data_IF_263848471826
#
_entry.id   IF_263848471826
#
_cell.length_a   1.000
_cell.length_b   1.000
_cell.length_c   1.000
_cell.angle_alpha   90.00
_cell.angle_beta   90.00
_cell.angle_gamma   90.00
#
_symmetry.space_group_name_H-M   'P 1'
#
loop_
_entity.id
_entity.type
_entity.pdbx_description
1 polymer ?
#
# COMPACT_ATOMS: atom_id res chain seq x y z
N UNK A 1 -20.66 18.53 48.36
CA UNK A 1 -20.23 17.79 47.46
C UNK A 1 -19.38 16.60 48.09
N UNK A 2 -19.95 15.32 47.67
CA UNK A 2 -19.15 14.27 47.84
C UNK A 2 -19.08 13.60 46.38
N UNK A 3 -17.79 13.48 46.49
CA UNK A 3 -16.95 12.54 45.32
C UNK A 3 -17.81 11.11 45.12
N UNK A 4 -18.16 10.33 44.38
CA UNK A 4 -18.09 9.26 43.81
C UNK A 4 -17.06 8.25 43.82
N UNK A 5 -16.70 7.33 45.08
CA UNK A 5 -15.81 6.65 44.90
C UNK A 5 -16.19 5.47 43.95
N UNK A 6 -15.30 4.77 43.44
CA UNK A 6 -15.35 3.54 42.50
C UNK A 6 -14.61 2.32 43.19
N UNK A 7 -14.46 1.36 43.61
CA UNK A 7 -14.11 0.45 44.32
C UNK A 7 -13.72 -0.63 43.56
N UNK A 8 -12.72 -0.81 42.84
CA UNK A 8 -12.16 -2.52 42.68
C UNK A 8 -12.51 -3.68 43.49
N UNK A 9 -13.21 -4.58 42.82
CA UNK A 9 -13.68 -5.36 44.47
C UNK A 9 -12.85 -7.00 43.30
N UNK A 10 -12.33 -7.36 44.01
CA UNK A 10 -11.07 -9.05 43.20
C UNK A 10 -12.38 -9.81 43.59
N UNK A 11 -12.63 -10.24 42.30
CA UNK A 11 -13.98 -11.17 42.09
C UNK A 11 -13.05 -12.15 41.17
N UNK A 12 -13.23 -13.39 42.47
CA UNK A 12 -12.76 -14.83 41.76
C UNK A 12 -13.89 -15.59 41.04
N UNK A 13 -13.83 -16.37 40.25
CA UNK A 13 -14.97 -17.01 39.45
C UNK A 13 -14.37 -18.23 38.22
N UNK A 14 -13.73 -19.67 38.98
CA UNK A 14 -14.84 -20.90 38.67
C UNK A 14 -15.38 -20.99 37.63
N UNK A 15 -15.13 -21.54 36.80
CA UNK A 15 -15.07 -21.91 35.64
C UNK A 15 -16.84 -22.46 35.51
N UNK A 16 -17.29 -22.32 34.24
CA UNK A 16 -18.01 -22.75 33.38
C UNK A 16 -17.50 -23.12 32.06
N UNK A 17 -17.89 -24.13 31.95
CA UNK A 17 -18.10 -25.09 30.66
C UNK A 17 -19.19 -24.45 30.14
N UNK A 18 -18.79 -24.19 28.60
CA UNK A 18 -19.99 -24.50 27.78
C UNK A 18 -19.64 -25.40 26.43
N UNK A 19 -20.11 -25.69 25.84
CA UNK A 19 -19.97 -26.92 24.74
C UNK A 19 -19.45 -26.08 23.23
N UNK A 20 -18.52 -27.22 22.59
CA UNK A 20 -18.74 -27.18 21.46
C UNK A 20 -19.20 -27.34 20.16
N UNK A 21 -19.28 -26.75 19.09
CA UNK A 21 -19.53 -27.49 17.75
C UNK A 21 -19.84 -26.57 16.62
N UNK A 22 -18.34 -26.16 15.25
CA UNK A 22 -19.00 -26.17 14.17
C UNK A 22 -20.25 -24.88 13.92
N UNK A 23 -19.61 -23.74 13.37
CA UNK A 23 -19.79 -23.70 11.68
C UNK A 23 -18.96 -21.95 11.51
N UNK A 24 -18.27 -22.73 10.72
CA UNK A 24 -17.04 -21.88 10.35
C UNK A 24 -17.48 -21.58 8.61
N UNK A 25 -18.51 -20.07 9.09
CA UNK A 25 -18.88 -19.80 7.03
C UNK A 25 -18.27 -18.72 7.35
N UNK A 26 -17.16 -19.05 6.11
CA UNK A 26 -16.44 -18.46 5.43
C UNK A 26 -16.91 -17.22 4.19
N UNK A 27 -16.47 -15.97 4.33
CA UNK A 27 -17.49 -15.47 3.25
C UNK A 27 -16.15 -14.60 2.97
N UNK A 28 -15.61 -15.69 2.24
CA UNK A 28 -14.61 -15.10 0.71
C UNK A 28 -15.19 -15.60 -0.43
N UNK A 29 -15.99 -15.56 -1.26
CA UNK A 29 -16.90 -15.42 -2.18
C UNK A 29 -16.84 -13.97 -3.17
N UNK A 30 -15.50 -13.27 -3.66
CA UNK A 30 -15.59 -12.62 -4.77
C UNK A 30 -14.75 -13.33 -5.83
N UNK A 31 -15.52 -14.06 -6.66
CA UNK A 31 -14.89 -15.03 -7.88
C UNK A 31 -14.40 -14.31 -8.66
N UNK A 32 -12.92 -14.21 -8.70
CA UNK A 32 -11.91 -13.50 -9.92
C UNK A 32 -11.95 -15.01 -10.87
N UNK A 33 -11.73 -15.28 -11.89
CA UNK A 33 -11.51 -16.39 -12.94
C UNK A 33 -9.97 -16.69 -12.30
N UNK A 34 -9.86 -17.94 -12.30
CA UNK A 34 -8.95 -19.28 -11.81
C UNK A 34 -8.24 -19.01 -13.27
N UNK A 35 -6.48 -18.39 -13.34
CA UNK A 35 -5.56 -18.82 -14.25
C UNK A 35 -5.99 -20.08 -14.81
N UNK A 36 -6.33 -20.68 -15.76
CA UNK A 36 -5.95 -21.50 -16.49
C UNK A 36 -4.72 -22.03 -16.75
N UNK A 37 -4.05 -22.58 -15.91
CA UNK A 37 -2.84 -23.68 -16.55
C UNK A 37 -2.70 -24.28 -17.38
N UNK A 38 -3.50 -24.10 -19.01
CA UNK A 38 -2.60 -25.31 -20.03
C UNK A 38 -3.44 -24.59 -21.41
N UNK A 39 -1.94 -23.24 -21.27
CA UNK A 39 -1.79 -23.01 -23.33
C UNK A 39 -0.02 -23.13 -22.95
N UNK A 40 0.32 -24.37 -23.44
CA UNK A 40 1.66 -24.94 -23.76
C UNK A 40 1.77 -23.16 -24.95
N UNK A 41 2.91 -22.59 -24.98
CA UNK A 41 3.42 -21.53 -26.21
C UNK A 41 3.09 -22.47 -27.26
N UNK A 42 2.25 -22.82 -28.09
CA UNK A 42 1.81 -22.43 -29.44
C UNK A 42 3.06 -21.42 -30.23
N UNK A 43 3.87 -23.07 -30.88
CA UNK A 43 4.74 -21.22 -31.89
C UNK A 43 3.74 -21.05 -32.51
N UNK A 44 4.49 -19.27 -32.82
CA UNK A 44 3.94 -18.73 -33.96
C UNK A 44 3.56 -19.27 -35.47
N UNK A 45 2.11 -19.68 -35.16
CA UNK A 45 1.92 -20.18 -36.60
C UNK A 45 2.86 -19.31 -38.20
N UNK A 46 3.96 -19.67 -38.53
CA UNK A 46 4.34 -19.00 -39.80
C UNK A 46 2.84 -19.41 -40.57
N UNK A 47 2.51 -18.70 -41.27
CA UNK A 47 1.76 -18.40 -42.25
C UNK A 47 2.49 -18.64 -43.51
N UNK A 48 2.72 -20.20 -43.77
CA UNK A 48 2.96 -20.79 -44.67
C UNK A 48 1.97 -20.41 -45.72
N UNK A 49 1.99 -19.20 -46.25
CA UNK A 49 1.35 -18.96 -47.63
C UNK A 49 2.89 -18.65 -48.98
N UNK A 50 2.99 -19.75 -49.17
CA UNK A 50 4.24 -20.16 -50.05
C UNK A 50 3.31 -19.56 -51.17
N UNK A 51 3.27 -18.65 -51.66
CA UNK A 51 2.80 -18.45 -53.03
C UNK A 51 3.29 -16.54 -53.28
N UNK A 52 3.89 -15.99 -53.30
CA UNK A 52 4.15 -14.63 -54.02
C UNK A 52 5.68 -14.37 -54.82
N UNK A 53 5.68 -14.29 -55.37
CA UNK A 53 6.68 -13.77 -56.24
C UNK A 53 7.28 -12.44 -55.69
N UNK A 54 8.62 -12.42 -55.07
CA UNK A 54 8.88 -11.22 -54.21
C UNK A 54 8.22 -10.30 -54.87
N UNK A 55 7.80 -9.25 -53.91
CA UNK A 55 7.13 -8.14 -54.55
C UNK A 55 8.45 -7.02 -54.60
N UNK A 56 8.32 -6.82 -55.59
CA UNK A 56 9.78 -5.82 -56.21
C UNK A 56 9.11 -4.32 -55.87
N UNK A 57 7.98 -3.80 -55.51
CA UNK A 57 7.64 -2.72 -54.77
C UNK A 57 6.45 -2.65 -53.97
N UNK A 58 6.82 -1.94 -52.63
CA UNK A 58 5.75 -1.30 -51.83
C UNK A 58 5.51 -0.48 -51.36
N UNK A 59 4.58 -0.19 -51.78
CA UNK A 59 3.58 1.14 -50.94
C UNK A 59 3.68 1.63 -49.94
N UNK A 60 4.61 2.28 -49.19
CA UNK A 60 4.11 2.46 -47.48
C UNK A 60 3.79 3.69 -47.52
N UNK A 61 2.28 3.85 -46.75
CA UNK A 61 1.71 4.53 -46.89
C UNK A 61 1.56 5.47 -45.82
N UNK A 62 1.02 7.10 -45.41
CA UNK A 62 1.34 7.62 -43.96
C UNK A 62 1.23 7.00 -42.89
N UNK A 63 2.04 7.24 -42.18
CA UNK A 63 2.03 6.58 -40.43
C UNK A 63 2.40 4.64 -40.92
N UNK A 64 3.40 4.29 -42.10
CA UNK A 64 3.21 2.70 -41.63
C UNK A 64 5.30 2.95 -42.06
N UNK A 65 5.27 1.94 -41.63
CA UNK A 65 6.45 1.59 -41.71
C UNK A 65 6.82 0.15 -42.18
N UNK A 66 8.38 0.13 -42.55
CA UNK A 66 8.62 -1.65 -42.80
C UNK A 66 10.34 -1.57 -42.59
N UNK A 67 10.59 -3.06 -42.38
CA UNK A 67 11.89 -3.39 -42.24
C UNK A 67 12.45 -4.29 -43.61
N UNK A 68 13.13 -3.62 -43.80
CA UNK A 68 14.89 -3.58 -44.95
C UNK A 68 15.92 -4.23 -44.75
N UNK A 69 16.23 -5.71 -45.08
CA UNK A 69 17.70 -6.27 -44.35
C UNK A 69 18.46 -6.51 -46.07
N UNK A 70 19.36 -5.54 -46.16
CA UNK A 70 20.29 -5.41 -46.93
C UNK A 70 21.50 -6.56 -47.03
N UNK A 71 21.24 -7.70 -47.56
CA UNK A 71 22.03 -9.29 -47.42
C UNK A 71 23.40 -9.14 -47.46
N UNK A 72 23.83 -7.76 -48.54
CA UNK A 72 25.54 -7.81 -48.54
C UNK A 72 26.06 -6.88 -47.37
N UNK A 73 25.60 -5.87 -46.65
CA UNK A 73 25.53 -5.57 -45.40
C UNK A 73 25.10 -6.40 -44.08
N UNK A 74 24.54 -6.92 -44.39
CA UNK A 74 23.72 -7.88 -43.01
C UNK A 74 22.84 -6.80 -42.56
N UNK A 75 22.62 -5.59 -42.89
CA UNK A 75 22.30 -4.62 -42.27
C UNK A 75 20.71 -4.81 -42.27
N UNK A 76 19.44 -4.39 -41.37
CA UNK A 76 18.32 -4.46 -41.50
C UNK A 76 18.08 -2.53 -40.67
N UNK A 77 17.23 -2.10 -41.97
CA UNK A 77 16.91 -0.41 -41.29
C UNK A 77 15.04 -0.65 -41.85
N UNK A 78 14.88 0.77 -41.14
CA UNK A 78 13.39 0.96 -41.49
C UNK A 78 12.94 1.76 -42.13
N UNK A 79 12.12 2.10 -43.05
CA UNK A 79 11.88 2.39 -44.30
C UNK A 79 10.64 3.26 -43.76
N UNK A 80 10.35 3.92 -43.63
CA UNK A 80 9.47 5.31 -43.56
C UNK A 80 8.18 5.59 -44.52
N UNK A 81 7.08 5.84 -44.58
CA UNK A 81 6.28 6.36 -45.80
C UNK A 81 5.69 7.72 -45.57
N UNK A 82 5.27 8.53 -46.04
CA UNK A 82 4.58 7.77 -47.31
C UNK A 82 5.74 7.75 -48.90
N UNK A 83 5.59 6.52 -49.41
CA UNK A 83 6.78 6.61 -50.63
C UNK A 83 6.41 5.27 -51.16
N UNK A 84 6.73 5.37 -52.23
CA UNK A 84 7.06 3.96 -52.81
C UNK A 84 8.05 3.41 -52.52
N UNK A 85 8.37 2.13 -52.04
CA UNK A 85 9.67 1.43 -51.96
C UNK A 85 10.16 0.21 -52.72
N UNK A 86 10.99 1.04 -53.45
CA UNK A 86 11.53 -0.28 -54.70
C UNK A 86 12.73 -1.03 -54.51
N UNK A 87 12.56 -2.17 -53.86
CA UNK A 87 13.30 -3.21 -53.59
C UNK A 87 14.75 -3.47 -54.52
N UNK A 88 16.07 -3.31 -53.90
CA UNK A 88 16.89 -4.04 -55.51
C UNK A 88 17.21 -5.49 -54.54
N UNK A 89 17.87 -5.95 -55.74
CA UNK A 89 18.21 -7.20 -55.30
C UNK A 89 19.14 -8.15 -54.52
N UNK A 90 19.95 -7.31 -53.39
CA UNK A 90 20.47 -7.76 -52.80
C UNK A 90 19.25 -7.30 -51.35
N UNK A 91 18.17 -6.73 -51.08
CA UNK A 91 17.45 -6.40 -50.15
C UNK A 91 16.49 -7.31 -50.26
N UNK A 92 16.17 -7.94 -48.69
CA UNK A 92 15.01 -8.70 -48.33
C UNK A 92 14.06 -7.48 -47.41
N UNK A 93 12.80 -7.30 -47.50
CA UNK A 93 11.67 -7.29 -46.79
C UNK A 93 11.32 -8.33 -46.10
N UNK A 94 11.60 -7.70 -44.25
CA UNK A 94 11.54 -8.74 -43.16
C UNK A 94 9.91 -8.26 -42.71
N UNK A 95 9.82 -7.23 -42.30
CA UNK A 95 8.46 -6.32 -42.08
C UNK A 95 7.65 -6.01 -43.45
N UNK A 96 6.58 -6.36 -43.51
CA UNK A 96 5.80 -5.61 -44.45
C UNK A 96 5.43 -3.85 -43.76
N UNK A 97 5.03 -3.10 -44.67
CA UNK A 97 4.30 -2.25 -44.27
C UNK A 97 3.11 -2.35 -43.16
N UNK A 98 3.76 -2.33 -41.89
CA UNK A 98 2.94 -2.17 -40.88
C UNK A 98 2.90 -0.75 -40.25
N UNK A 99 1.42 -0.48 -39.51
CA UNK A 99 1.02 0.57 -38.74
C UNK A 99 2.03 1.10 -37.87
N UNK A 100 3.04 2.43 -37.55
CA UNK A 100 2.99 2.86 -36.53
C UNK A 100 2.44 2.90 -35.09
N UNK A 101 3.36 2.72 -34.04
CA UNK A 101 2.33 2.75 -33.02
C UNK A 101 2.03 4.72 -32.51
N UNK A 102 0.94 4.40 -32.14
CA UNK A 102 0.00 5.94 -32.04
C UNK A 102 0.06 5.90 -30.45
N UNK A 103 0.40 6.57 -29.88
CA UNK A 103 0.24 6.74 -28.34
C UNK A 103 -0.89 7.80 -27.56
N UNK A 104 -2.13 7.52 -27.57
CA UNK A 104 -2.97 8.47 -27.76
C UNK A 104 -2.49 9.40 -25.99
N UNK A 105 -3.22 10.85 -26.26
CA UNK A 105 -3.42 11.19 -24.85
C UNK A 105 -3.25 10.61 -23.17
N UNK A 106 -2.64 10.69 -22.34
CA UNK A 106 -2.83 10.07 -21.13
C UNK A 106 -2.18 8.53 -20.99
N UNK A 107 -1.91 7.87 -22.16
CA UNK A 107 -1.69 6.51 -22.98
C UNK A 107 0.34 6.68 -22.16
N UNK A 108 0.60 5.52 -22.15
CA UNK A 108 1.94 4.81 -22.69
C UNK A 108 2.41 3.60 -23.20
N UNK A 109 3.41 3.53 -23.82
CA UNK A 109 3.91 1.78 -23.68
C UNK A 109 5.29 1.75 -23.31
N UNK A 110 5.47 0.28 -23.06
CA UNK A 110 6.96 -0.06 -23.16
C UNK A 110 7.82 -0.75 -24.48
N UNK A 111 8.92 -0.26 -24.09
CA UNK A 111 9.51 -0.35 -25.43
C UNK A 111 10.98 -1.11 -24.60
N UNK A 112 10.95 -2.50 -25.31
CA UNK A 112 12.41 -3.56 -25.04
C UNK A 112 13.54 -3.30 -26.19
N UNK A 113 14.10 -3.40 -25.56
CA UNK A 113 15.53 -2.96 -26.56
C UNK A 113 15.35 -1.42 -27.24
N UNK A 114 15.32 -0.34 -26.50
CA UNK A 114 15.49 1.18 -26.93
C UNK A 114 16.59 1.25 -27.88
N UNK A 115 15.91 2.23 -29.40
CA UNK A 115 17.32 2.64 -29.38
C UNK A 115 17.74 3.71 -28.60
N UNK A 116 19.64 3.97 -28.98
CA UNK A 116 20.14 4.78 -28.46
C UNK A 116 20.21 6.20 -29.28
N UNK A 117 19.45 7.11 -28.78
CA UNK A 117 19.59 8.31 -29.01
C UNK A 117 20.63 9.22 -28.47
N UNK A 118 21.11 10.41 -29.28
CA UNK A 118 22.15 11.14 -28.94
C UNK A 118 21.67 12.52 -28.31
N UNK A 119 22.09 13.78 -27.69
CA UNK A 119 21.80 14.30 -27.00
C UNK A 119 20.57 15.55 -27.41
N UNK A 120 20.93 15.59 -29.35
CA UNK A 120 19.65 16.01 -30.27
C UNK A 120 18.66 14.94 -30.46
N UNK A 121 18.97 14.24 -29.78
CA UNK A 121 17.49 13.22 -29.83
C UNK A 121 17.54 12.12 -31.33
N UNK A 122 18.94 12.45 -32.13
CA UNK A 122 19.10 11.59 -33.11
C UNK A 122 19.92 10.05 -33.09
N UNK A 123 19.29 9.71 -33.80
CA UNK A 123 19.53 7.82 -33.58
C UNK A 123 21.15 7.41 -33.66
N UNK A 124 21.65 7.22 -32.68
CA UNK A 124 23.35 6.70 -33.32
C UNK A 124 23.47 5.00 -33.75
N UNK A 125 24.19 5.18 -34.88
CA UNK A 125 24.37 4.06 -35.66
C UNK A 125 25.91 3.70 -34.74
N UNK A 126 26.15 1.87 -35.15
CA UNK A 126 27.28 1.51 -35.00
C UNK A 126 28.36 1.80 -36.04
N UNK A 127 29.84 1.38 -36.43
CA UNK A 127 30.46 1.41 -37.08
C UNK A 127 30.54 0.54 -38.36
N UNK A 128 29.48 -0.76 -38.32
CA UNK A 128 29.20 -1.06 -39.25
C UNK A 128 28.05 -0.11 -40.09
N UNK A 129 27.07 0.90 -39.38
CA UNK A 129 25.92 1.56 -39.63
C UNK A 129 24.59 0.77 -39.21
N UNK A 130 24.76 -0.45 -38.62
CA UNK A 130 23.43 -0.60 -38.16
C UNK A 130 22.90 0.08 -36.69
N UNK A 131 21.80 0.65 -36.30
CA UNK A 131 21.23 0.89 -35.26
C UNK A 131 21.46 0.50 -34.04
N UNK A 132 21.99 1.22 -32.93
CA UNK A 132 22.30 0.99 -31.37
C UNK A 132 21.42 0.93 -30.87
N UNK A 133 21.01 -0.48 -29.90
CA UNK A 133 20.05 -0.21 -29.20
C UNK A 133 20.42 -0.76 -27.58
N UNK A 134 20.10 -0.13 -26.38
CA UNK A 134 20.60 -0.11 -25.33
C UNK A 134 20.04 -1.77 -24.82
N UNK A 135 20.21 -2.73 -25.04
CA UNK A 135 20.01 -4.48 -24.85
C UNK A 135 19.91 -4.51 -23.37
N UNK A 136 18.71 -5.00 -23.44
CA UNK A 136 17.91 -5.82 -21.97
C UNK A 136 17.72 -4.13 -21.51
N UNK A 137 17.35 -3.00 -21.57
CA UNK A 137 16.56 -2.01 -21.04
C UNK A 137 15.46 -2.05 -21.86
N UNK A 138 14.67 -1.12 -20.57
CA UNK A 138 13.43 -0.69 -20.84
C UNK A 138 13.07 1.16 -21.37
N UNK A 139 12.10 1.35 -22.11
CA UNK A 139 12.27 2.63 -22.47
C UNK A 139 10.20 2.77 -21.90
N UNK A 140 9.78 4.17 -21.40
CA UNK A 140 8.74 4.18 -21.81
C UNK A 140 7.97 5.43 -22.29
N UNK A 141 7.27 5.48 -23.25
CA UNK A 141 7.23 6.30 -24.37
C UNK A 141 5.85 6.83 -23.72
N UNK A 142 5.51 8.48 -23.56
CA UNK A 142 4.40 8.96 -23.37
C UNK A 142 3.60 9.50 -25.03
N UNK A 143 2.48 9.89 -24.86
CA UNK A 143 1.83 10.83 -26.09
C UNK A 143 3.93 11.44 -26.89
N UNK A 144 3.30 11.05 -28.07
CA UNK A 144 4.45 11.77 -29.14
C UNK A 144 4.04 11.33 -30.27
N UNK A 145 4.93 11.88 -31.55
CA UNK A 145 4.26 11.37 -32.76
C UNK A 145 4.73 9.99 -33.01
N UNK A 146 3.28 9.46 -34.08
CA UNK A 146 3.25 8.39 -34.29
C UNK A 146 4.87 7.65 -34.81
N UNK A 147 5.44 6.90 -33.88
CA UNK A 147 6.64 6.19 -34.59
C UNK A 147 6.96 4.75 -34.79
N UNK A 148 7.51 4.28 -35.95
CA UNK A 148 7.98 3.11 -35.97
C UNK A 148 8.75 2.66 -34.86
N UNK A 149 8.82 1.00 -35.06
CA UNK A 149 9.74 0.33 -34.14
C UNK A 149 11.15 -0.56 -34.70
N UNK A 150 12.14 0.09 -34.34
CA UNK A 150 13.24 -0.13 -34.99
C UNK A 150 14.16 -0.96 -35.33
N UNK A 151 14.50 -2.44 -35.90
CA UNK A 151 14.94 -3.45 -35.95
C UNK A 151 15.55 -3.67 -34.47
N UNK A 152 14.88 -4.71 -33.44
CA UNK A 152 15.52 -5.26 -32.32
C UNK A 152 14.35 -4.38 -31.29
N UNK A 153 13.84 -3.44 -31.43
CA UNK A 153 12.97 -3.00 -30.43
C UNK A 153 11.90 -4.07 -30.66
N UNK A 154 11.05 -4.06 -29.38
CA UNK A 154 10.02 -4.85 -29.21
C UNK A 154 8.81 -4.35 -28.45
N UNK A 155 7.48 -3.79 -28.57
CA UNK A 155 6.52 -2.92 -27.46
C UNK A 155 6.42 -4.74 -26.57
N UNK A 156 6.79 -4.13 -25.33
CA UNK A 156 6.72 -5.35 -23.78
C UNK A 156 5.22 -4.33 -23.22
N UNK A 157 4.95 -3.37 -22.91
CA UNK A 157 3.44 -3.23 -22.63
C UNK A 157 3.03 -2.63 -23.90
N UNK A 158 1.54 -3.37 -24.46
CA UNK A 158 1.00 -2.07 -25.45
C UNK A 158 0.58 -0.80 -25.02
N UNK A 159 0.12 -0.25 -25.96
CA UNK A 159 -0.87 1.09 -25.41
C UNK A 159 -1.37 1.48 -24.41
N UNK A 160 -1.05 1.45 -23.14
CA UNK A 160 -1.89 1.37 -22.14
C UNK A 160 -2.65 2.67 -21.45
N UNK A 161 -3.79 3.12 -20.50
CA UNK A 161 -3.57 4.05 -19.65
C UNK A 161 -2.80 4.44 -19.25
N UNK A 162 -2.26 5.59 -18.41
CA UNK A 162 -1.84 6.32 -17.63
C UNK A 162 -2.32 5.85 -16.56
N UNK A 163 -1.85 5.17 -15.30
CA UNK A 163 -2.58 5.08 -14.12
C UNK A 163 -3.43 6.41 -12.65
N UNK A 164 -4.61 6.39 -12.94
CA UNK A 164 -4.98 7.75 -12.15
C UNK A 164 -5.19 7.12 -10.86
N UNK A 165 -4.14 7.94 -9.80
CA UNK A 165 -4.48 7.76 -8.60
C UNK A 165 -5.49 9.01 -8.18
N UNK A 166 -6.32 8.66 -7.31
CA UNK A 166 -7.44 9.02 -6.67
C UNK A 166 -7.31 10.27 -5.75
N UNK A 167 -7.69 10.57 -4.90
CA UNK A 167 -7.59 11.56 -3.61
C UNK A 167 -8.12 10.50 -2.85
N UNK A 168 -7.12 10.58 -1.16
CA UNK A 168 -6.91 9.53 -0.68
C UNK A 168 -7.18 8.02 -0.75
N UNK A 169 -6.33 7.77 -1.86
CA UNK A 169 -5.40 6.61 -2.20
C UNK A 169 -4.03 7.24 -2.86
N UNK A 170 -3.24 5.94 -2.88
CA UNK A 170 -2.16 5.84 -2.93
C UNK A 170 -1.22 4.93 -3.54
N UNK A 171 -0.35 4.64 -4.74
CA UNK A 171 0.54 3.91 -5.05
C UNK A 171 1.28 2.96 -4.23
N UNK A 172 1.51 2.39 -3.87
CA UNK A 172 2.38 1.60 -2.98
C UNK A 172 3.46 0.97 -4.16
N UNK A 173 4.90 1.81 -4.17
CA UNK A 173 6.16 1.64 -4.94
C UNK A 173 6.84 1.05 -4.60
N UNK A 174 7.87 0.15 -5.17
CA UNK A 174 9.29 -0.42 -5.06
C UNK A 174 10.36 -0.23 -5.71
N UNK A 175 11.55 -0.22 -5.20
CA UNK A 175 12.90 0.25 -5.92
C UNK A 175 13.00 -1.47 -6.77
N UNK A 176 12.98 -1.48 -8.32
CA UNK A 176 13.57 -2.95 -8.56
C UNK A 176 15.17 -2.77 -8.26
N UNK A 177 15.77 -1.88 -8.77
CA UNK A 177 16.95 -1.56 -8.83
C UNK A 177 17.61 -0.26 -8.15
N UNK A 178 18.83 0.19 -8.09
CA UNK A 178 18.89 1.08 -7.27
C UNK A 178 19.10 2.43 -8.11
N UNK A 179 18.22 3.58 -8.27
CA UNK A 179 18.49 4.98 -9.24
C UNK A 179 18.26 6.60 -8.36
N UNK A 180 18.52 7.28 -8.79
CA UNK A 180 18.43 8.48 -8.34
C UNK A 180 16.72 9.05 -9.20
N UNK A 181 15.99 9.01 -8.19
CA UNK A 181 14.94 9.69 -8.63
C UNK A 181 14.60 11.28 -7.95
N UNK A 182 15.25 12.57 -9.12
CA UNK A 182 15.49 13.27 -8.48
C UNK A 182 16.64 13.88 -7.52
N UNK A 183 16.82 14.59 -6.30
CA UNK A 183 17.72 14.32 -5.55
C UNK A 183 17.96 13.35 -4.14
N UNK A 184 16.62 12.47 -4.16
CA UNK A 184 16.69 11.13 -3.80
C UNK A 184 17.49 9.52 -4.24
N UNK A 185 18.36 9.38 -3.45
CA UNK A 185 19.17 7.70 -4.07
C UNK A 185 18.13 6.78 -3.34
N UNK A 186 17.46 5.83 -4.72
CA UNK A 186 16.80 4.83 -4.12
C UNK A 186 17.45 3.81 -3.79
N UNK A 187 17.48 2.85 -3.19
CA UNK A 187 18.30 1.57 -3.56
C UNK A 187 17.48 0.36 -3.38
N UNK A 188 17.60 -0.67 -4.36
CA UNK A 188 16.89 -1.63 -4.50
C UNK A 188 16.01 -2.59 -3.36
N UNK A 189 14.60 -2.31 -3.11
CA UNK A 189 13.98 -3.13 -2.17
C UNK A 189 13.55 -1.70 -1.28
N UNK A 190 13.29 -0.45 -1.50
CA UNK A 190 13.32 0.33 -1.02
C UNK A 190 11.43 0.68 -1.35
N UNK A 191 10.69 0.97 -0.56
CA UNK A 191 9.37 1.05 -0.91
C UNK A 191 8.91 2.78 -0.29
N UNK A 192 8.16 3.51 -1.09
CA UNK A 192 7.08 4.65 -1.08
C UNK A 192 6.01 4.71 -1.32
N UNK A 193 5.35 5.83 -0.82
CA UNK A 193 4.15 6.33 -1.11
C UNK A 193 3.98 7.34 -2.95
N UNK A 194 3.52 6.71 -3.98
CA UNK A 194 2.79 8.01 -4.61
C UNK A 194 0.98 8.51 -4.45
N UNK A 195 1.03 9.66 -4.14
CA UNK A 195 -0.36 9.73 -3.27
C UNK A 195 -1.18 10.74 -4.34
N UNK A 196 -2.01 10.09 -4.51
CA UNK A 196 -3.11 11.04 -5.29
C UNK A 196 -3.76 12.62 -4.62
N UNK A 197 -4.34 13.02 -5.29
CA UNK A 197 -5.46 13.05 -6.62
C UNK A 197 -3.20 13.46 -7.55
N UNK A 198 -3.07 12.25 -8.28
CA UNK A 198 -1.97 12.93 -9.80
C UNK A 198 -2.00 11.37 -10.54
N UNK A 199 -1.49 11.69 -11.69
CA UNK A 199 -1.63 10.53 -13.02
C UNK A 199 0.06 10.15 -12.32
N UNK A 200 0.45 8.16 -12.21
CA UNK A 200 1.29 8.56 -11.76
C UNK A 200 2.03 7.98 -13.54
N UNK A 201 3.34 7.77 -13.69
CA UNK A 201 3.98 8.14 -14.80
C UNK A 201 5.33 7.09 -14.74
N UNK A 202 4.82 5.33 -15.06
CA UNK A 202 5.27 4.58 -15.07
C UNK A 202 6.96 4.74 -15.28
N UNK A 203 7.55 4.08 -14.63
CA UNK A 203 8.90 4.10 -14.83
C UNK A 203 9.72 2.94 -14.47
N UNK A 204 11.03 2.55 -15.40
CA UNK A 204 11.76 1.15 -15.45
C UNK A 204 12.18 0.27 -14.15
N UNK A 205 12.85 1.36 -12.97
CA UNK A 205 13.37 1.06 -12.34
C UNK A 205 12.25 0.67 -10.88
N UNK A 206 11.02 1.23 -11.33
CA UNK A 206 9.77 1.30 -10.72
C UNK A 206 8.54 -0.01 -10.33
N UNK A 207 8.64 -0.99 -9.58
CA UNK A 207 7.33 -1.39 -9.61
C UNK A 207 6.13 -0.64 -8.77
N UNK A 208 5.12 -1.51 -8.85
CA UNK A 208 3.70 -0.90 -8.31
C UNK A 208 3.76 -2.15 -7.70
N UNK A 209 3.41 -2.11 -6.22
CA UNK A 209 3.25 -3.30 -5.31
C UNK A 209 1.44 -3.51 -5.13
N UNK A 210 0.55 -2.72 -4.94
CA UNK A 210 -0.62 -2.45 -4.27
C UNK A 210 -1.06 -0.92 -4.49
N UNK A 211 -2.30 -1.04 -4.59
CA UNK A 211 -3.34 0.46 -4.59
C UNK A 211 -3.74 0.66 -2.79
N UNK A 212 -2.97 1.72 -1.95
CA UNK A 212 -3.67 1.68 -0.73
C UNK A 212 -4.94 3.04 -1.24
N UNK A 213 -5.46 2.70 -0.11
CA UNK A 213 -7.08 3.52 0.27
C UNK A 213 -6.89 3.78 1.93
N UNK A 214 -7.11 5.32 1.75
CA UNK A 214 -7.22 5.78 3.56
C UNK A 214 -8.52 5.50 4.23
N UNK A 215 -7.99 4.94 5.12
CA UNK A 215 -8.88 4.35 6.32
C UNK A 215 -9.96 5.71 7.17
N UNK A 216 -11.54 5.92 7.23
CA UNK A 216 -11.87 6.56 8.00
C UNK A 216 -12.11 6.22 9.40
N UNK A 217 -11.01 7.46 10.32
CA UNK A 217 -11.77 7.23 11.50
C UNK A 217 -12.51 8.19 12.18
N UNK A 218 -13.51 7.73 12.33
CA UNK A 218 -15.07 8.55 12.60
C UNK A 218 -14.66 9.27 13.97
N UNK A 219 -15.45 9.86 14.51
CA UNK A 219 -15.54 10.25 16.15
C UNK A 219 -15.69 9.06 17.01
N UNK A 220 -14.85 9.02 18.61
CA UNK A 220 -14.65 7.84 19.01
C UNK A 220 -13.91 6.73 18.54
N UNK A 221 -13.60 6.78 17.33
CA UNK A 221 -12.72 5.68 16.87
C UNK A 221 -11.29 5.87 17.09
N UNK A 222 -10.33 4.89 16.78
CA UNK A 222 -9.14 5.26 16.29
C UNK A 222 -8.58 3.87 15.52
N UNK A 223 -7.28 4.51 15.17
CA UNK A 223 -6.56 3.39 14.24
C UNK A 223 -5.31 2.69 15.19
N UNK A 224 -5.31 1.66 15.12
CA UNK A 224 -4.13 0.89 15.66
C UNK A 224 -3.15 0.77 14.72
N UNK A 225 -1.81 0.87 14.71
CA UNK A 225 -1.25 1.08 13.58
C UNK A 225 0.25 -0.27 13.81
N UNK A 226 0.96 -0.94 12.87
CA UNK A 226 2.08 -1.15 13.50
C UNK A 226 3.22 -0.79 12.20
N UNK A 227 3.99 -0.83 12.76
CA UNK A 227 5.68 -0.54 12.00
C UNK A 227 6.24 -1.58 10.98
N UNK A 228 6.35 -1.55 9.85
CA UNK A 228 6.87 -2.82 9.02
C UNK A 228 8.16 -2.93 9.16
N UNK A 229 8.89 -1.58 9.10
CA UNK A 229 10.42 -1.47 9.33
C UNK A 229 10.52 -0.11 9.58
N UNK A 230 11.78 0.42 10.57
CA UNK A 230 11.88 1.56 10.92
C UNK A 230 11.62 2.64 9.94
N UNK A 231 10.66 3.30 10.74
CA UNK A 231 10.03 4.20 9.64
C UNK A 231 9.47 5.97 10.60
N UNK A 232 9.33 6.89 10.44
CA UNK A 232 8.70 7.92 10.59
C UNK A 232 7.01 8.30 10.59
N UNK A 233 6.43 8.41 11.85
CA UNK A 233 4.94 8.47 11.25
C UNK A 233 4.44 9.73 10.82
N UNK A 234 3.12 9.95 10.83
CA UNK A 234 2.78 11.67 9.83
C UNK A 234 2.55 12.23 11.22
N UNK A 235 3.16 12.29 12.43
CA UNK A 235 3.59 13.34 13.25
C UNK A 235 5.33 13.18 13.32
N UNK A 236 5.50 12.75 12.43
CA UNK A 236 6.94 13.09 12.71
C UNK A 236 7.93 11.97 13.52
N UNK A 237 7.42 11.04 14.30
CA UNK A 237 7.69 10.89 15.39
C UNK A 237 8.36 9.29 14.79
N UNK A 238 10.02 9.15 15.13
CA UNK A 238 10.24 7.85 14.64
C UNK A 238 9.89 6.44 15.35
N UNK A 239 9.84 5.23 14.69
CA UNK A 239 9.36 3.94 14.93
C UNK A 239 10.09 3.02 14.40
N UNK A 240 9.83 2.17 15.45
CA UNK A 240 10.67 1.10 15.20
C UNK A 240 10.38 -0.23 14.95
N UNK A 241 10.87 -1.19 14.14
CA UNK A 241 10.10 -2.33 13.74
C UNK A 241 9.36 -2.94 14.82
N UNK A 242 7.91 -3.43 14.58
CA UNK A 242 7.42 -3.94 15.68
C UNK A 242 6.56 -2.87 16.61
N UNK A 243 6.97 -1.66 16.39
CA UNK A 243 6.48 -1.14 17.24
C UNK A 243 4.74 -0.39 16.95
N UNK A 244 4.24 -0.04 17.88
CA UNK A 244 2.28 -0.03 17.74
C UNK A 244 2.21 1.44 18.38
N UNK A 245 0.97 1.77 17.47
CA UNK A 245 0.78 3.14 18.24
C UNK A 245 -1.17 3.33 17.92
N UNK A 246 -1.37 3.74 18.40
CA UNK A 246 -2.45 4.70 18.38
C UNK A 246 -2.93 5.89 17.35
N UNK A 247 -3.99 6.21 16.49
CA UNK A 247 -3.98 7.44 15.60
C UNK A 247 -5.29 7.65 15.88
N UNK A 248 -5.81 8.67 16.47
CA UNK A 248 -6.96 9.04 16.85
C UNK A 248 -7.64 10.85 15.93
N UNK A 249 -6.57 11.18 15.25
CA UNK A 249 -7.33 11.78 14.49
C UNK A 249 -8.16 11.87 13.15
N UNK A 250 -9.57 12.43 13.80
CA UNK A 250 -10.48 11.91 13.08
C UNK A 250 -10.37 12.17 11.23
N UNK A 251 -10.90 11.78 10.60
CA UNK A 251 -11.08 11.92 9.13
C UNK A 251 -10.06 10.80 8.29
N UNK A 252 -10.02 10.60 6.88
CA UNK A 252 -9.13 9.91 5.96
C UNK A 252 -7.95 9.78 6.69
N UNK A 253 -7.21 8.62 7.03
CA UNK A 253 -5.86 8.29 7.23
C UNK A 253 -5.13 7.40 6.19
N UNK A 254 -4.53 8.04 5.05
CA UNK A 254 -3.68 7.09 4.50
C UNK A 254 -2.44 6.90 5.39
N UNK A 255 -2.15 5.36 5.77
CA UNK A 255 -1.22 4.56 6.03
C UNK A 255 -0.17 5.26 5.07
N UNK A 256 1.34 5.26 6.11
CA UNK A 256 2.84 5.35 5.06
C UNK A 256 3.30 3.80 4.13
N UNK A 257 3.93 3.93 3.42
CA UNK A 257 4.54 2.79 2.69
C UNK A 257 4.93 1.46 3.99
N UNK A 258 5.03 1.99 5.54
CA UNK A 258 5.39 0.94 6.31
C UNK A 258 4.91 0.71 7.71
N UNK A 259 3.95 1.57 7.48
CA UNK A 259 2.73 1.25 8.45
C UNK A 259 1.48 0.22 8.07
N UNK A 260 1.46 -0.33 9.26
CA UNK A 260 0.33 -1.59 8.80
C UNK A 260 -0.92 -0.99 9.85
N UNK A 261 -2.17 -1.08 8.86
CA UNK A 261 -3.41 -1.05 10.40
C UNK A 261 -3.61 -2.35 10.92
N UNK A 262 -3.59 -1.96 11.80
CA UNK A 262 -3.86 -3.43 12.98
C UNK A 262 -5.46 -3.88 13.24
N UNK A 263 -5.87 -2.83 13.64
CA UNK A 263 -7.11 -2.76 14.22
C UNK A 263 -8.19 -1.24 14.08
N UNK A 264 -9.32 -1.09 14.44
CA UNK A 264 -9.86 -0.16 14.74
C UNK A 264 -10.29 -0.35 16.12
N UNK A 265 -10.11 0.77 16.67
CA UNK A 265 -10.35 0.52 18.53
C UNK A 265 -11.24 2.08 18.83
N UNK A 266 -12.48 1.14 19.03
CA UNK A 266 -13.56 2.08 19.56
C UNK A 266 -13.58 2.78 20.89
N UNK A 267 -13.92 3.97 21.29
CA UNK A 267 -13.99 3.78 22.42
C UNK A 267 -14.87 3.56 23.53
N UNK A 268 -14.94 2.90 24.64
CA UNK A 268 -16.21 2.99 25.69
C UNK A 268 -16.24 4.24 26.29
N UNK A 269 -17.51 4.79 26.27
CA UNK A 269 -18.40 5.42 26.58
C UNK A 269 -18.68 5.43 27.86
N UNK A 270 -18.09 6.65 28.70
CA UNK A 270 -18.27 6.40 30.34
C UNK A 270 -19.54 7.28 30.71
N UNK A 271 -20.10 6.97 31.71
CA UNK A 271 -21.09 7.07 32.32
C UNK A 271 -21.38 7.33 33.47
N UNK A 272 -22.33 8.35 34.79
CA UNK A 272 -21.83 8.65 36.35
C UNK A 272 -21.98 7.29 37.10
N UNK A 273 -22.55 6.24 36.66
CA UNK A 273 -22.78 4.76 36.80
C UNK A 273 -21.52 3.97 36.45
N UNK A 274 -20.49 4.25 35.62
CA UNK A 274 -19.36 3.06 34.97
C UNK A 274 -18.15 4.05 34.68
N UNK A 275 -17.08 2.75 35.32
CA UNK A 275 -15.94 3.20 35.15
C UNK A 275 -14.99 1.98 34.29
N UNK A 276 -13.98 2.68 33.38
CA UNK A 276 -13.31 1.61 32.53
C UNK A 276 -12.21 1.35 33.46
N UNK A 277 -11.90 -0.15 33.82
CA UNK A 277 -10.82 -0.59 34.70
C UNK A 277 -9.86 -0.66 33.78
N UNK A 278 -8.58 -0.34 34.14
CA UNK A 278 -7.70 -0.69 33.32
C UNK A 278 -6.27 -1.09 33.58
N UNK A 279 -5.50 -2.02 32.94
CA UNK A 279 -4.00 -2.22 33.19
C UNK A 279 -3.16 -2.03 32.37
N UNK A 280 -2.14 -1.27 32.89
CA UNK A 280 -0.89 -1.31 31.86
C UNK A 280 0.00 -2.37 31.58
N UNK A 281 0.28 -2.82 30.29
CA UNK A 281 0.73 -3.98 29.64
C UNK A 281 2.56 -3.61 29.50
N UNK A 282 2.99 -2.31 30.22
CA UNK A 282 4.25 -2.01 29.96
C UNK A 282 4.35 -1.02 30.82
N UNK A 283 5.68 -0.57 31.48
CA UNK A 283 5.89 1.15 32.26
C UNK A 283 5.35 2.35 30.68
N UNK A 284 4.83 3.11 30.96
CA UNK A 284 4.64 4.44 30.34
C UNK A 284 4.01 5.05 30.71
N UNK A 285 3.86 6.71 30.13
CA UNK A 285 2.87 7.39 30.46
C UNK A 285 1.71 7.76 29.80
N UNK A 286 0.65 7.82 30.67
CA UNK A 286 -0.43 8.00 29.99
C UNK A 286 -1.19 9.04 29.39
N UNK A 287 -1.93 9.40 28.86
CA UNK A 287 -2.86 10.39 27.64
C UNK A 287 -2.84 11.74 28.81
N UNK A 288 -3.47 11.58 29.65
CA UNK A 288 -3.41 12.48 31.27
C UNK A 288 -2.40 12.59 32.06
N UNK A 289 -1.02 12.27 31.39
CA UNK A 289 0.48 12.85 31.71
C UNK A 289 0.83 11.99 33.00
N UNK A 290 0.22 10.60 33.33
CA UNK A 290 1.15 9.92 34.70
C UNK A 290 1.73 9.28 34.40
N UNK A 291 2.35 8.57 35.01
CA UNK A 291 3.20 7.49 34.45
C UNK A 291 2.36 6.10 35.37
N UNK A 292 2.30 5.26 34.37
CA UNK A 292 1.60 4.51 35.01
C UNK A 292 3.10 2.62 34.87
N UNK A 293 3.11 2.08 35.82
CA UNK A 293 3.87 0.92 35.71
C UNK A 293 3.79 -0.14 35.48
N UNK A 294 4.24 -0.88 34.65
CA UNK A 294 3.63 -2.04 34.50
C UNK A 294 3.03 -3.03 35.15
N UNK A 295 2.00 -3.55 34.74
CA UNK A 295 0.88 -4.45 36.04
C UNK A 295 0.16 -3.50 36.61
N UNK A 296 -0.27 -2.35 36.68
CA UNK A 296 -0.71 -1.49 37.25
C UNK A 296 -2.03 -1.02 36.95
N UNK A 297 -3.11 -1.34 37.61
CA UNK A 297 -4.16 -1.12 37.17
C UNK A 297 -5.15 0.23 38.10
N UNK A 298 -5.84 0.93 37.37
CA UNK A 298 -6.55 1.75 37.75
C UNK A 298 -7.73 2.07 37.29
N UNK A 299 -8.90 2.75 37.77
CA UNK A 299 -10.08 3.33 36.85
C UNK A 299 -10.23 4.38 36.20
N UNK A 300 -10.29 4.29 35.06
CA UNK A 300 -11.30 6.02 34.30
C UNK A 300 -12.01 6.17 33.99
N UNK A 301 -13.30 7.33 35.09
CA UNK A 301 -14.14 7.85 35.14
C UNK A 301 -14.79 9.12 34.74
N UNK A 302 -16.11 9.25 34.16
CA UNK A 302 -16.88 10.27 33.53
C UNK A 302 -15.72 12.08 33.80
N UNK A 303 -15.27 11.86 35.47
CA UNK A 303 -14.29 13.34 35.59
C UNK A 303 -13.18 13.46 34.67
N UNK A 304 -12.41 12.12 34.25
CA UNK A 304 -11.26 11.72 33.57
C UNK A 304 -11.75 12.67 32.13
N UNK A 305 -12.27 11.52 31.23
CA UNK A 305 -12.75 11.93 29.87
C UNK A 305 -14.37 11.07 29.78
N UNK A 306 -15.03 11.61 29.07
CA UNK A 306 -16.53 11.02 28.44
C UNK A 306 -16.36 10.00 27.66
N UNK A 307 -15.37 9.79 26.86
CA UNK A 307 -15.21 8.82 26.02
C UNK A 307 -13.82 8.76 25.85
N UNK A 308 -13.20 7.13 26.23
CA UNK A 308 -11.56 6.54 26.19
C UNK A 308 -11.83 5.89 25.52
N UNK A 309 -10.56 6.00 24.68
CA UNK A 309 -9.95 5.34 23.64
C UNK A 309 -8.36 4.33 24.09
N UNK A 310 -8.73 3.26 24.86
CA UNK A 310 -7.77 2.36 24.80
C UNK A 310 -6.46 2.91 24.32
N UNK A 311 -5.25 3.17 25.07
CA UNK A 311 -3.77 2.73 24.09
C UNK A 311 -3.14 1.42 23.73
N UNK A 312 -2.38 1.81 23.40
CA UNK A 312 -1.42 0.48 22.68
C UNK A 312 -0.77 -0.11 24.26
N UNK A 313 -0.42 0.17 25.12
CA UNK A 313 0.20 0.02 25.97
C UNK A 313 -0.82 -0.40 27.56
N UNK A 314 -2.03 -0.24 27.23
CA UNK A 314 -3.47 -0.23 27.92
C UNK A 314 -4.08 -1.66 27.66
N UNK A 315 -4.56 -2.50 28.57
CA UNK A 315 -5.73 -3.73 28.66
C UNK A 315 -6.74 -2.75 29.21
N UNK A 316 -7.96 -3.16 28.39
CA UNK A 316 -9.06 -3.07 29.14
C UNK A 316 -9.29 -4.47 29.59
N UNK A 317 -9.50 -4.30 31.33
CA UNK A 317 -10.04 -5.57 31.79
C UNK A 317 -11.87 -5.78 32.37
N UNK A 318 -12.61 -4.43 31.82
CA UNK A 318 -14.13 -4.36 32.04
C UNK A 318 -14.71 -3.02 32.38
N UNK A 319 -15.66 -3.23 32.78
CA UNK A 319 -17.00 -2.06 32.93
C UNK A 319 -17.12 -2.06 34.34
N UNK A 320 -16.65 -1.43 35.28
CA UNK A 320 -17.19 -1.58 36.39
C UNK A 320 -18.41 -0.25 37.24
N UNK A 321 -19.53 -1.10 37.43
CA UNK A 321 -20.49 0.04 37.80
C UNK A 321 -19.72 0.66 39.11
N UNK A 322 -20.82 1.41 39.39
CA UNK A 322 -20.82 2.84 40.73
C UNK A 322 -21.35 1.57 41.55
N UNK A 323 -20.63 1.36 42.87
CA UNK A 323 -21.25 1.12 44.12
C UNK A 323 -21.98 1.92 45.02
N UNK A 324 -23.64 1.99 44.53
CA UNK A 324 -24.18 2.83 45.70
C UNK A 324 -25.19 2.43 46.81
N UNK A 325 -24.66 3.10 47.76
CA UNK A 325 -25.39 2.99 48.88
C UNK A 325 -26.28 3.47 49.40
N UNK A 326 -27.73 3.20 50.07
CA UNK A 326 -28.98 3.58 50.80
C UNK A 326 -28.74 4.49 52.26
N UNK A 327 -29.20 5.22 52.80
CA UNK A 327 -29.37 5.37 53.88
C UNK A 327 -29.22 4.74 54.74
N UNK A 328 -30.10 3.23 54.50
CA UNK A 328 -29.69 1.69 55.69
C UNK A 328 -29.11 0.74 55.15
N UNK A 329 -27.89 1.46 54.29
CA UNK A 329 -26.86 0.18 53.45
C UNK A 329 -25.45 0.64 54.18
N UNK A 330 -25.15 -0.07 54.14
CA UNK A 330 -23.17 -0.20 54.47
C UNK A 330 -22.33 -1.42 53.95
N UNK A 331 -21.50 -0.99 53.29
CA UNK A 331 -20.67 -2.34 52.74
C UNK A 331 -19.07 -2.05 53.50
N UNK A 332 -18.12 -3.16 53.52
CA UNK A 332 -17.24 -3.43 53.95
C UNK A 332 -16.37 -3.51 52.70
N UNK A 333 -15.42 -2.54 52.42
CA UNK A 333 -14.02 -2.58 51.18
C UNK A 333 -13.00 -3.76 52.35
N UNK A 334 -12.61 -4.89 51.55
CA UNK A 334 -11.92 -5.26 51.68
C UNK A 334 -10.59 -4.59 51.05
N UNK A 335 -9.03 -4.69 51.86
CA UNK A 335 -8.20 -3.87 51.40
C UNK A 335 -7.81 -2.82 50.28
N UNK A 336 -8.42 -2.02 51.28
CA UNK A 336 -8.83 -0.65 50.47
C UNK A 336 -7.64 0.03 50.05
N UNK A 337 -7.72 1.00 48.93
CA UNK A 337 -6.70 1.57 48.56
C UNK A 337 -6.19 2.92 49.50
N UNK A 338 -5.12 2.73 49.82
CA UNK A 338 -4.57 4.10 50.46
C UNK A 338 -3.98 5.02 49.58
N UNK A 339 -3.59 6.25 50.27
CA UNK A 339 -3.05 7.79 49.69
C UNK A 339 -2.19 7.16 48.43
N UNK A 340 -1.01 6.34 48.63
CA UNK A 340 -0.22 5.47 48.00
C UNK A 340 -0.62 5.36 46.57
N UNK A 341 -2.27 4.89 46.45
CA UNK A 341 -2.53 4.30 45.25
C UNK A 341 -2.30 2.52 45.31
N UNK A 342 -2.35 2.22 46.63
CA UNK A 342 -1.68 0.76 46.71
C UNK A 342 -2.75 0.14 47.93
N UNK A 343 -3.26 -1.27 47.53
CA UNK A 343 -4.14 -1.84 48.11
C UNK A 343 -3.80 -1.64 49.53
N UNK A 344 -3.87 -1.88 50.94
CA UNK A 344 -4.24 -1.83 51.65
C UNK A 344 -3.93 -3.66 52.41
N UNK A 345 -3.34 -4.44 52.04
CA UNK A 345 -3.25 -6.15 52.57
C UNK A 345 -3.49 -6.29 53.84
N UNK A 346 -4.98 -7.35 54.14
CA UNK A 346 -5.23 -7.56 55.24
C UNK A 346 -6.67 -6.67 55.80
N UNK A 347 -6.41 -5.10 55.44
CA UNK A 347 -7.52 -4.26 56.35
C UNK A 347 -8.57 -4.11 55.55
N UNK A 348 -9.84 -3.48 56.40
CA UNK A 348 -11.02 -3.60 56.16
C UNK A 348 -11.49 -1.99 56.37
N UNK A 349 -11.98 -1.63 55.22
CA UNK A 349 -12.80 -0.13 55.78
C UNK A 349 -14.43 -0.50 55.41
N UNK A 350 -15.08 0.07 56.38
CA UNK A 350 -16.13 0.28 56.85
C UNK A 350 -16.72 1.52 55.88
N UNK A 351 -17.86 1.72 55.23
CA UNK A 351 -18.36 2.59 54.51
C UNK A 351 -19.87 2.69 54.51
N UNK A 352 -20.21 3.71 55.54
CA UNK A 352 -21.60 3.60 55.43
C UNK A 352 -22.15 5.60 55.30
N UNK A 353 -23.75 5.55 54.96
CA UNK A 353 -24.01 6.95 54.85
C UNK A 353 -24.18 7.91 55.85
N UNK A 354 -23.15 8.88 56.52
CA UNK A 354 -23.20 9.58 57.39
C UNK A 354 -24.31 10.60 57.03
N UNK A 355 -25.70 10.64 57.62
CA UNK A 355 -26.83 11.17 57.63
C UNK A 355 -26.73 12.42 58.34
#
# INVERSE_FOLDING_TARGET
>A
HREPAFILVNSKHTDHHFPSSSDIVDFNSVNWPQLSQDKSMAPHKESDNNSKGERSIFRIAPYKYMHVLDQTTNITRVEIGPKTYIRQENERVLIGPEDMIIIPPCHYCTIRNPVVRNAENALVFDKVGQIKLKHADLEVRLEQDPFPLYPGEIIDTPVTPLTVVSANSALRLTAIRDFEDGDIKRTAGDEWLFEGPATFIPRKEVDVLETIFATVINPNQALRLRAKAETKDRDGKERVTGEEWIVKKTGAYLPGAYEEIVDVVNANVLTEKEAVHVKAKKTFVDEFGKTRKNGEEWLITLNDTETYIPGVYEDVLGIIKITTLSNRQYCVILDPVGENGKPQLGRKKLIKVCI
#
